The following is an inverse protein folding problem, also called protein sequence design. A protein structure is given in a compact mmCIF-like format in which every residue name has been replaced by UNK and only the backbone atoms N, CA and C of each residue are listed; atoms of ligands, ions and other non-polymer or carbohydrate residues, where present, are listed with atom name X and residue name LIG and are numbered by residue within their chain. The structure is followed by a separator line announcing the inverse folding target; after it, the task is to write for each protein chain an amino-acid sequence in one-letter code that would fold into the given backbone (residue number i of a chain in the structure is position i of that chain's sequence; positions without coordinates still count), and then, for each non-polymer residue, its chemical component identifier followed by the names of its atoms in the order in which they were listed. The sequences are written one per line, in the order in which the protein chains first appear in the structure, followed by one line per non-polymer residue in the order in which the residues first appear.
data_IF_890342840811
#
_entry.id   IF_890342840811
#
_cell.length_a   1.000
_cell.length_b   1.000
_cell.length_c   1.000
_cell.angle_alpha   90.00
_cell.angle_beta   90.00
_cell.angle_gamma   90.00
#
_symmetry.space_group_name_H-M   'P 1'
#
loop_
_entity.id
_entity.type
_entity.pdbx_description
1 polymer ?
#
# COMPACT_ATOMS: atom_id res chain seq x y z
N UNK A 1 6.37 40.77 83.53
CA UNK A 1 5.05 40.09 83.37
C UNK A 1 4.57 40.55 81.80
N UNK A 2 5.04 41.39 81.16
CA UNK A 2 4.08 41.19 79.90
C UNK A 2 4.39 40.42 79.07
N UNK A 3 5.08 39.83 78.81
CA UNK A 3 6.31 38.81 77.70
C UNK A 3 5.42 37.55 77.52
N UNK A 4 4.98 37.23 78.96
CA UNK A 4 4.03 35.82 79.41
C UNK A 4 2.58 36.03 78.47
N UNK A 5 2.00 36.70 78.61
CA UNK A 5 0.77 36.81 77.97
C UNK A 5 0.46 36.96 76.52
N UNK A 6 1.44 37.49 75.71
CA UNK A 6 1.47 37.50 74.10
C UNK A 6 1.15 36.30 73.85
N UNK A 7 2.20 35.06 74.42
CA UNK A 7 2.19 33.96 74.00
C UNK A 7 1.30 33.08 73.84
N UNK A 8 0.32 33.33 74.75
CA UNK A 8 -1.30 32.40 75.67
C UNK A 8 -1.98 32.45 74.59
N UNK A 9 -1.94 34.15 74.36
CA UNK A 9 -3.18 34.91 72.76
C UNK A 9 -3.26 34.09 71.77
N UNK A 10 -1.65 33.94 71.13
CA UNK A 10 -1.51 33.63 70.19
C UNK A 10 -1.72 32.31 69.41
N UNK A 11 -1.07 30.84 71.02
CA UNK A 11 -1.36 29.86 70.95
C UNK A 11 -2.99 29.17 71.27
N UNK A 12 -3.71 30.48 71.74
CA UNK A 12 -5.05 30.00 72.37
C UNK A 12 -5.45 30.47 70.62
N UNK A 13 -5.50 31.62 69.83
CA UNK A 13 -6.08 31.73 68.74
C UNK A 13 -5.47 30.68 67.44
N UNK A 14 -4.30 29.76 67.65
CA UNK A 14 -3.90 28.48 66.66
C UNK A 14 -4.52 27.67 67.14
N UNK A 15 -4.69 27.34 68.20
CA UNK A 15 -5.82 26.38 68.68
C UNK A 15 -7.22 26.31 68.25
N UNK A 16 -7.86 27.90 68.36
CA UNK A 16 -9.23 28.16 68.02
C UNK A 16 -9.18 27.79 66.59
N UNK A 17 -8.39 27.93 65.54
CA UNK A 17 -7.66 28.01 64.34
C UNK A 17 -7.76 26.71 63.90
N UNK A 18 -6.84 25.68 64.61
CA UNK A 18 -7.25 24.10 64.24
C UNK A 18 -8.14 23.78 64.62
N UNK A 19 -9.13 23.97 65.99
CA UNK A 19 -10.61 23.01 65.92
C UNK A 19 -11.30 24.08 65.10
N UNK A 20 -11.20 24.91 64.22
CA UNK A 20 -12.25 24.90 63.60
C UNK A 20 -11.80 24.60 61.67
N UNK A 21 -10.82 24.33 61.90
CA UNK A 21 -10.00 23.42 60.77
C UNK A 21 -10.89 22.05 60.98
N UNK A 22 -10.83 21.45 61.88
CA UNK A 22 -11.05 20.26 62.21
C UNK A 22 -12.66 19.98 62.37
N UNK A 23 -13.48 20.77 62.65
CA UNK A 23 -14.93 21.06 62.51
C UNK A 23 -15.28 21.67 61.44
N UNK A 24 -14.38 21.96 60.47
CA UNK A 24 -14.81 21.89 58.47
C UNK A 24 -15.21 20.77 58.42
N UNK A 25 -14.11 19.75 58.71
CA UNK A 25 -13.89 18.26 58.03
C UNK A 25 -14.72 17.36 58.57
N UNK A 26 -15.42 17.75 59.76
CA UNK A 26 -16.32 16.84 60.59
C UNK A 26 -17.47 16.54 60.46
N UNK A 27 -17.87 17.78 59.24
CA UNK A 27 -19.41 18.44 59.14
C UNK A 27 -19.68 17.26 57.53
N UNK A 28 -21.01 16.60 57.69
CA UNK A 28 -21.28 16.17 56.65
C UNK A 28 -21.60 16.64 55.19
N UNK A 29 -21.63 18.13 55.17
CA UNK A 29 -22.05 18.24 54.04
C UNK A 29 -20.75 18.61 52.79
N UNK A 30 -19.49 19.02 54.26
CA UNK A 30 -18.18 18.90 53.64
C UNK A 30 -18.17 17.62 52.24
N UNK A 31 -18.56 16.32 53.64
CA UNK A 31 -18.08 15.20 52.51
C UNK A 31 -18.68 14.83 51.45
N UNK A 32 -19.88 15.28 50.90
CA UNK A 32 -20.63 15.44 50.40
C UNK A 32 -19.95 16.32 49.38
N UNK A 33 -19.70 17.17 49.57
CA UNK A 33 -19.24 18.39 48.64
C UNK A 33 -17.96 18.00 48.33
N UNK A 34 -17.13 17.31 48.98
CA UNK A 34 -15.77 16.72 48.41
C UNK A 34 -16.16 15.42 47.99
N UNK A 35 -17.19 14.27 47.85
CA UNK A 35 -17.43 13.01 46.72
C UNK A 35 -18.20 13.75 45.27
N UNK A 36 -18.61 15.03 45.69
CA UNK A 36 -19.17 15.46 43.94
C UNK A 36 -18.34 16.27 43.22
N UNK A 37 -17.10 16.78 44.23
CA UNK A 37 -16.11 17.58 43.04
C UNK A 37 -14.96 16.41 42.77
N UNK A 38 -14.76 15.21 43.57
CA UNK A 38 -14.06 14.07 43.09
C UNK A 38 -14.55 13.14 41.75
N UNK A 39 -15.94 13.15 41.93
CA UNK A 39 -16.90 12.12 41.04
C UNK A 39 -17.04 13.22 39.72
N UNK A 40 -17.10 14.63 39.60
CA UNK A 40 -17.20 15.31 38.45
C UNK A 40 -15.30 15.47 37.84
N UNK A 41 -14.31 15.34 38.63
CA UNK A 41 -13.17 15.08 37.95
C UNK A 41 -12.95 13.76 37.56
N UNK A 42 -13.29 12.70 38.19
CA UNK A 42 -13.15 11.29 37.30
C UNK A 42 -14.21 11.23 36.28
N UNK A 43 -15.59 11.58 36.01
CA UNK A 43 -16.07 11.35 35.30
C UNK A 43 -15.74 12.32 33.76
N UNK A 44 -14.66 13.76 34.26
CA UNK A 44 -14.26 14.88 33.71
C UNK A 44 -12.70 14.00 32.30
N UNK A 45 -11.85 12.99 33.76
CA UNK A 45 -11.01 12.12 33.72
C UNK A 45 -11.11 10.78 32.62
N UNK A 46 -12.42 10.51 32.72
CA UNK A 46 -12.91 9.20 31.70
C UNK A 46 -12.89 9.60 30.81
N UNK A 47 -13.66 11.00 30.22
CA UNK A 47 -13.87 11.59 28.91
C UNK A 47 -12.63 11.55 28.28
N UNK A 48 -12.21 12.93 29.21
CA UNK A 48 -10.16 12.71 28.67
C UNK A 48 -9.52 11.70 27.75
N UNK A 49 -9.86 10.26 28.96
CA UNK A 49 -9.09 9.39 28.32
C UNK A 49 -9.79 8.38 27.27
N UNK A 50 -11.00 9.02 27.04
CA UNK A 50 -11.69 8.32 25.83
C UNK A 50 -11.04 9.17 24.12
N UNK A 51 -11.39 10.37 24.31
CA UNK A 51 -11.12 11.45 23.48
C UNK A 51 -9.12 10.97 23.02
N UNK A 52 -8.59 10.80 23.87
CA UNK A 52 -7.11 10.56 24.00
C UNK A 52 -6.88 8.94 22.99
N UNK A 53 -7.60 8.12 23.76
CA UNK A 53 -7.63 6.95 23.15
C UNK A 53 -7.83 6.76 21.75
N UNK A 54 -9.36 7.82 21.32
CA UNK A 54 -9.84 7.48 19.79
C UNK A 54 -8.45 8.46 19.12
N UNK A 55 -8.44 9.55 19.51
CA UNK A 55 -7.53 10.22 18.68
C UNK A 55 -6.03 9.30 18.35
N UNK A 56 -5.69 9.11 19.53
CA UNK A 56 -4.04 7.73 19.24
C UNK A 56 -4.54 6.49 18.50
N UNK A 57 -5.97 5.57 18.38
CA UNK A 57 -5.91 4.89 17.16
C UNK A 57 -6.02 5.91 15.57
N UNK A 58 -6.79 6.81 15.45
CA UNK A 58 -6.93 7.77 14.38
C UNK A 58 -5.31 8.10 13.69
N UNK A 59 -4.76 8.73 14.77
CA UNK A 59 -3.44 9.05 14.26
C UNK A 59 -2.44 7.96 14.09
N UNK A 60 -2.87 6.82 14.57
CA UNK A 60 -1.87 5.58 14.25
C UNK A 60 -2.61 4.78 12.88
N UNK A 61 -3.82 4.82 12.49
CA UNK A 61 -4.31 4.67 11.50
C UNK A 61 -3.59 5.87 10.01
N UNK A 62 -3.95 6.94 10.54
CA UNK A 62 -3.17 7.73 9.07
C UNK A 62 -1.77 7.67 9.03
N UNK A 63 -1.41 7.63 10.12
CA UNK A 63 0.05 7.12 10.13
C UNK A 63 0.38 6.05 8.96
N UNK A 64 -0.02 4.69 9.38
CA UNK A 64 -0.33 3.72 8.42
C UNK A 64 -0.45 3.70 6.82
N UNK A 65 -1.57 3.78 7.23
CA UNK A 65 -2.73 4.06 5.71
C UNK A 65 -1.52 5.01 4.80
N UNK A 66 -0.70 5.98 4.95
CA UNK A 66 0.38 7.12 4.37
C UNK A 66 1.88 6.23 4.23
N UNK A 67 1.80 5.26 5.22
CA UNK A 67 3.23 4.70 4.94
C UNK A 67 3.06 3.63 4.07
N UNK A 68 1.51 2.84 3.40
CA UNK A 68 1.16 2.01 2.78
C UNK A 68 1.43 3.02 1.52
N UNK A 69 0.27 3.79 1.71
CA UNK A 69 0.59 4.30 0.05
C UNK A 69 1.93 5.28 -0.32
N UNK A 70 3.01 5.40 0.67
CA UNK A 70 4.34 5.54 -0.12
C UNK A 70 5.26 4.77 -0.37
N UNK A 71 5.08 3.26 0.23
CA UNK A 71 5.71 2.43 0.10
C UNK A 71 5.16 1.98 -1.16
N UNK A 72 3.77 1.63 -1.87
CA UNK A 72 3.56 1.24 -2.46
C UNK A 72 4.39 2.01 -4.05
N UNK A 73 4.12 3.41 -3.49
CA UNK A 73 4.44 4.74 -5.00
C UNK A 73 6.48 4.18 -5.01
N UNK A 74 7.48 4.19 -4.05
CA UNK A 74 8.70 4.21 -3.75
C UNK A 74 9.26 2.87 -4.41
N UNK A 75 8.36 1.69 -3.84
CA UNK A 75 8.17 0.27 -4.63
C UNK A 75 8.35 0.30 -6.38
N UNK A 76 7.34 1.09 -6.98
CA UNK A 76 7.04 0.84 -8.34
C UNK A 76 7.85 1.93 -8.87
N UNK A 77 8.45 2.65 -8.19
CA UNK A 77 9.58 3.74 -8.80
C UNK A 77 10.69 3.50 -8.44
N UNK A 78 11.05 2.62 -7.69
CA UNK A 78 12.14 1.19 -8.04
C UNK A 78 12.30 0.51 -8.83
N UNK A 79 10.97 -0.29 -9.15
CA UNK A 79 10.74 -1.44 -10.61
C UNK A 79 11.14 -0.71 -11.71
N UNK A 80 10.14 0.58 -12.27
CA UNK A 80 10.26 1.42 -13.02
C UNK A 80 12.43 1.69 -13.54
N UNK A 81 12.57 2.17 -12.40
CA UNK A 81 14.46 2.25 -12.65
C UNK A 81 15.31 1.26 -13.17
N UNK A 82 14.32 0.25 -12.50
CA UNK A 82 15.39 -1.24 -12.80
C UNK A 82 15.05 -1.56 -14.41
N UNK A 83 13.88 -1.36 -14.89
CA UNK A 83 13.38 -1.01 -16.40
C UNK A 83 14.53 0.11 -17.30
N UNK A 84 14.56 1.06 -16.74
CA UNK A 84 15.08 1.84 -17.24
C UNK A 84 16.17 1.35 -17.59
N UNK A 85 17.31 0.73 -16.59
CA UNK A 85 18.42 -0.09 -16.52
C UNK A 85 18.62 -0.91 -17.88
N UNK A 86 17.55 -2.06 -18.25
CA UNK A 86 17.31 -2.39 -19.72
C UNK A 86 17.47 -1.74 -20.86
N UNK A 87 16.52 -0.51 -20.81
CA UNK A 87 16.32 0.35 -21.88
C UNK A 87 17.90 0.96 -21.99
N UNK A 88 18.47 1.62 -20.71
CA UNK A 88 19.86 1.19 -21.16
C UNK A 88 20.99 0.77 -21.24
N UNK A 89 20.52 -0.65 -21.64
CA UNK A 89 21.30 -1.76 -21.84
C UNK A 89 21.17 -1.65 -23.89
N UNK A 90 20.00 -1.79 -23.72
CA UNK A 90 19.36 -1.19 -25.97
C UNK A 90 19.79 -0.31 -25.99
N UNK A 91 20.13 0.84 -25.17
CA UNK A 91 20.70 1.99 -26.17
C UNK A 91 22.10 2.36 -25.54
N UNK A 92 22.75 1.22 -24.96
CA UNK A 92 24.26 1.32 -25.03
C UNK A 92 25.09 0.20 -25.67
N UNK A 93 23.93 -0.73 -26.56
CA UNK A 93 24.70 -1.28 -27.34
C UNK A 93 24.46 -1.07 -28.69
N UNK A 94 24.80 -1.95 -30.02
CA UNK A 94 24.65 -1.53 -30.91
C UNK A 94 23.63 -3.19 -31.43
N UNK A 95 23.61 -3.85 -30.69
CA UNK A 95 22.76 -4.85 -30.58
C UNK A 95 22.08 -5.80 -29.51
N UNK A 96 22.03 -6.24 -29.20
CA UNK A 96 21.56 -6.97 -27.42
C UNK A 96 21.06 -8.45 -28.08
N UNK A 97 21.71 -8.95 -27.41
CA UNK A 97 21.43 -10.79 -27.63
C UNK A 97 21.01 -11.28 -26.50
N UNK A 98 19.92 -12.53 -27.19
CA UNK A 98 20.12 -13.07 -25.85
C UNK A 98 20.29 -13.44 -24.69
N UNK A 99 21.74 -13.59 -24.80
CA UNK A 99 22.71 -14.10 -23.71
C UNK A 99 22.63 -13.01 -23.12
N UNK A 100 22.98 -11.77 -23.70
CA UNK A 100 23.40 -10.67 -23.10
C UNK A 100 22.19 -9.85 -22.48
N UNK A 101 20.93 -9.69 -22.92
CA UNK A 101 19.78 -10.20 -21.89
C UNK A 101 19.92 -10.53 -20.70
N UNK A 102 19.44 -11.95 -20.80
CA UNK A 102 19.91 -13.10 -19.78
C UNK A 102 20.44 -12.67 -18.59
N UNK A 103 22.06 -12.31 -19.04
CA UNK A 103 22.73 -12.11 -18.15
C UNK A 103 22.45 -10.36 -17.29
N UNK A 104 22.30 -9.48 -17.82
CA UNK A 104 21.64 -8.44 -17.29
C UNK A 104 20.48 -8.57 -16.45
N UNK A 105 19.31 -9.69 -16.74
CA UNK A 105 18.34 -9.82 -16.04
C UNK A 105 18.86 -10.74 -14.30
N UNK A 106 19.21 -11.56 -15.26
CA UNK A 106 20.25 -12.22 -13.57
C UNK A 106 21.01 -11.32 -12.92
N UNK A 107 21.50 -10.61 -13.17
CA UNK A 107 22.15 -9.69 -12.51
C UNK A 107 21.21 -8.91 -11.78
N UNK A 108 20.44 -8.53 -11.89
CA UNK A 108 19.31 -7.66 -10.85
C UNK A 108 18.78 -8.88 -9.91
N UNK A 109 18.96 -10.26 -9.77
CA UNK A 109 18.09 -11.15 -8.59
C UNK A 109 16.74 -11.26 -8.79
N UNK A 110 16.18 -10.96 -9.78
CA UNK A 110 14.73 -10.52 -9.75
C UNK A 110 14.19 -11.64 -8.50
N UNK A 111 14.14 -13.00 -8.30
CA UNK A 111 13.50 -13.35 -7.44
C UNK A 111 14.25 -13.49 -5.69
N UNK A 112 14.87 -12.87 -5.91
CA UNK A 112 15.38 -12.70 -4.46
C UNK A 112 14.99 -11.01 -3.85
N UNK A 113 15.15 -10.20 -5.14
CA UNK A 113 14.78 -8.52 -4.77
C UNK A 113 13.64 -7.72 -4.79
N UNK A 114 13.11 -8.91 -5.80
CA UNK A 114 12.15 -7.90 -6.90
C UNK A 114 10.26 -8.41 -6.56
N UNK A 115 9.85 -8.48 -5.09
CA UNK A 115 8.88 -9.19 -5.49
C UNK A 115 7.56 -8.76 -6.03
N UNK A 116 7.28 -9.94 -6.68
CA UNK A 116 5.73 -9.65 -7.85
C UNK A 116 5.69 -9.51 -8.93
N UNK A 117 7.18 -9.11 -9.23
CA UNK A 117 7.53 -9.16 -10.82
C UNK A 117 8.18 -10.63 -11.52
N UNK A 118 7.14 -11.67 -12.21
CA UNK A 118 7.46 -12.73 -12.94
C UNK A 118 8.80 -12.71 -13.99
N UNK A 119 9.13 -11.56 -14.43
CA UNK A 119 10.39 -11.33 -15.15
C UNK A 119 10.46 -10.14 -16.06
N UNK A 120 11.60 -10.02 -16.48
CA UNK A 120 12.00 -8.24 -17.41
C UNK A 120 11.97 -9.26 -18.86
N UNK A 121 11.13 -8.69 -19.79
CA UNK A 121 11.21 -8.58 -21.47
C UNK A 121 11.32 -7.66 -22.37
N UNK A 122 11.58 -7.91 -23.48
CA UNK A 122 11.83 -6.92 -24.49
C UNK A 122 10.49 -7.49 -25.52
N UNK A 123 10.24 -6.54 -26.38
CA UNK A 123 8.69 -7.27 -27.27
C UNK A 123 9.12 -5.76 -28.50
N UNK A 124 8.76 -6.36 -29.54
CA UNK A 124 9.33 -5.46 -30.44
C UNK A 124 7.79 -5.30 -31.32
N UNK A 125 7.56 -4.35 -32.14
CA UNK A 125 6.31 -4.35 -33.28
C UNK A 125 6.97 -4.70 -34.00
N UNK A 126 6.02 -5.22 -35.05
CA UNK A 126 5.84 -5.97 -36.13
C UNK A 126 4.76 -5.70 -37.05
N UNK A 127 5.27 -5.12 -38.69
CA UNK A 127 4.28 -5.25 -39.37
C UNK A 127 3.70 -6.59 -39.94
N UNK A 128 2.04 -6.49 -40.11
CA UNK A 128 2.00 -7.99 -41.20
C UNK A 128 2.61 -8.58 -41.96
N UNK A 129 3.26 -8.08 -42.86
CA UNK A 129 4.58 -8.26 -43.58
C UNK A 129 6.00 -9.08 -43.04
N UNK A 130 6.15 -8.68 -42.19
CA UNK A 130 7.17 -8.98 -41.38
C UNK A 130 6.96 -10.08 -40.64
N UNK A 131 5.69 -10.33 -40.03
CA UNK A 131 5.29 -11.42 -39.09
C UNK A 131 6.04 -13.05 -39.40
N UNK A 132 5.90 -13.79 -40.49
CA UNK A 132 6.09 -14.76 -40.94
C UNK A 132 8.42 -14.68 -40.89
N UNK A 133 8.72 -13.60 -41.77
CA UNK A 133 9.81 -13.33 -41.74
C UNK A 133 10.79 -14.14 -40.28
N UNK A 134 10.39 -13.12 -39.33
CA UNK A 134 10.39 -12.80 -38.02
C UNK A 134 9.82 -14.28 -37.80
N UNK A 135 9.02 -15.34 -37.18
CA UNK A 135 8.76 -16.31 -37.06
C UNK A 135 9.86 -17.02 -37.57
N UNK A 136 10.38 -17.64 -38.88
CA UNK A 136 11.46 -18.44 -39.80
C UNK A 136 12.47 -18.02 -38.98
N UNK A 137 12.81 -16.54 -38.48
CA UNK A 137 14.20 -16.19 -37.78
C UNK A 137 14.30 -16.60 -36.55
N UNK A 138 13.26 -16.51 -35.49
CA UNK A 138 12.96 -17.24 -34.34
C UNK A 138 13.62 -18.40 -34.21
N UNK A 139 12.98 -19.18 -35.08
CA UNK A 139 13.09 -20.67 -35.09
C UNK A 139 14.06 -21.40 -35.49
N UNK A 140 14.95 -20.48 -36.23
CA UNK A 140 16.40 -20.42 -36.86
C UNK A 140 17.60 -20.31 -35.71
N UNK A 141 17.26 -19.28 -34.94
CA UNK A 141 17.76 -19.29 -33.42
C UNK A 141 17.72 -20.63 -32.19
N UNK A 142 17.31 -21.38 -32.19
CA UNK A 142 16.87 -22.64 -32.21
C UNK A 142 15.12 -22.48 -30.97
N UNK A 143 14.42 -21.99 -31.35
CA UNK A 143 13.33 -22.33 -31.12
C UNK A 143 11.97 -22.46 -32.35
N UNK A 144 11.87 -24.34 -32.76
CA UNK A 144 11.27 -24.48 -34.04
C UNK A 144 9.62 -24.35 -33.69
N UNK A 145 9.65 -24.29 -32.11
CA UNK A 145 7.88 -24.08 -31.89
C UNK A 145 6.99 -22.69 -31.64
N UNK A 146 8.37 -21.71 -31.87
CA UNK A 146 8.05 -20.51 -31.83
C UNK A 146 7.11 -19.69 -32.84
N UNK A 147 5.81 -19.24 -32.11
CA UNK A 147 4.76 -18.54 -33.17
C UNK A 147 3.90 -17.53 -32.41
N UNK A 148 3.92 -16.41 -33.10
CA UNK A 148 2.72 -15.06 -32.11
C UNK A 148 1.75 -15.45 -32.48
N UNK A 149 0.71 -15.61 -31.12
CA UNK A 149 -0.01 -15.96 -30.51
C UNK A 149 -0.73 -14.94 -29.46
N UNK A 150 -1.89 -14.54 -29.27
CA UNK A 150 -2.91 -15.37 -30.47
C UNK A 150 -3.12 -15.71 -31.36
N UNK A 151 -3.53 -16.37 -32.53
CA UNK A 151 -3.76 -16.28 -33.97
C UNK A 151 -4.57 -15.02 -34.03
N UNK A 152 -5.33 -14.41 -35.82
CA UNK A 152 -5.78 -13.05 -36.19
C UNK A 152 -5.16 -12.56 -36.81
N UNK A 153 -5.78 -12.18 -37.66
CA UNK A 153 -4.89 -10.17 -38.48
C UNK A 153 -5.37 -9.08 -37.55
N UNK A 154 -3.98 -8.52 -37.69
CA UNK A 154 -3.80 -7.51 -37.33
C UNK A 154 -3.16 -6.58 -37.83
N UNK A 155 -3.16 -4.94 -37.63
CA UNK A 155 -2.89 -3.84 -38.47
C UNK A 155 -1.35 -3.81 -38.02
N UNK A 156 -1.11 -4.20 -37.07
CA UNK A 156 0.13 -4.01 -35.81
C UNK A 156 0.15 -5.68 -35.01
N UNK A 157 1.06 -5.84 -34.84
CA UNK A 157 1.68 -7.02 -33.82
C UNK A 157 2.89 -6.75 -33.06
N UNK A 158 2.42 -7.37 -31.84
CA UNK A 158 3.93 -6.68 -30.95
C UNK A 158 4.54 -8.43 -30.67
N UNK A 159 5.14 -8.67 -30.47
CA UNK A 159 6.04 -10.02 -30.38
C UNK A 159 6.81 -10.00 -29.29
N UNK A 160 6.82 -10.80 -28.16
CA UNK A 160 7.72 -11.28 -26.96
C UNK A 160 8.98 -11.60 -27.28
N UNK A 161 9.82 -11.22 -27.55
CA UNK A 161 11.32 -11.71 -28.32
C UNK A 161 12.21 -12.25 -27.47
N UNK A 162 12.46 -11.55 -26.10
CA UNK A 162 13.16 -11.45 -24.62
C UNK A 162 12.23 -11.51 -23.31
N UNK A 163 12.27 -12.66 -22.74
CA UNK A 163 11.67 -12.60 -20.95
C UNK A 163 12.18 -13.54 -20.50
N UNK A 164 13.27 -13.22 -19.51
CA UNK A 164 14.12 -13.74 -18.52
C UNK A 164 13.10 -13.71 -16.86
N UNK A 165 13.37 -14.46 -16.02
CA UNK A 165 14.72 -15.66 -16.28
C UNK A 165 13.56 -16.94 -17.02
N UNK A 166 14.04 -17.14 -17.94
CA UNK A 166 13.14 -18.26 -19.23
C UNK A 166 12.96 -19.58 -18.51
N UNK A 167 12.24 -19.54 -17.33
CA UNK A 167 12.03 -20.48 -16.99
C UNK A 167 10.11 -21.38 -17.15
N UNK A 168 9.79 -22.42 -17.07
CA UNK A 168 8.79 -22.87 -17.52
C UNK A 168 7.36 -21.79 -17.51
N UNK A 169 7.36 -21.17 -16.61
CA UNK A 169 6.14 -19.74 -16.74
C UNK A 169 6.19 -18.90 -17.36
N UNK A 170 7.56 -18.70 -17.91
CA UNK A 170 8.05 -17.39 -18.86
C UNK A 170 7.61 -17.84 -20.44
N UNK A 171 8.28 -18.99 -20.01
CA UNK A 171 8.10 -19.74 -21.72
C UNK A 171 6.58 -19.90 -22.17
N UNK A 172 5.81 -20.07 -21.51
CA UNK A 172 4.00 -19.69 -21.79
C UNK A 172 3.38 -18.91 -22.59
N UNK A 173 4.74 -17.61 -22.22
CA UNK A 173 4.57 -15.86 -23.11
C UNK A 173 5.33 -15.91 -24.06
N UNK A 174 6.42 -16.78 -24.17
CA UNK A 174 7.14 -16.23 -25.62
C UNK A 174 6.67 -16.43 -26.63
N UNK A 175 6.94 -15.03 -27.77
CA UNK A 175 6.08 -15.19 -29.04
C UNK A 175 4.73 -14.43 -28.76
N UNK A 176 4.33 -14.06 -27.38
CA UNK A 176 2.79 -13.82 -27.14
C UNK A 176 2.83 -12.21 -27.36
N UNK A 177 1.60 -12.01 -28.40
CA UNK A 177 1.24 -10.69 -29.26
C UNK A 177 0.87 -10.00 -28.19
N UNK A 178 1.19 -8.85 -27.47
CA UNK A 178 1.06 -8.16 -26.05
C UNK A 178 -0.23 -6.74 -26.84
N UNK A 179 0.58 -6.79 -28.25
CA UNK A 179 -0.87 -5.89 -28.83
C UNK A 179 -2.61 -6.57 -28.83
N UNK A 180 -2.55 -7.92 -29.04
CA UNK A 180 -3.87 -7.99 -29.38
C UNK A 180 -5.02 -8.00 -28.14
N UNK A 181 -4.23 -7.30 -26.94
CA UNK A 181 -5.13 -7.07 -25.56
C UNK A 181 -5.45 -5.72 -25.33
N UNK A 182 -6.59 -4.84 -25.41
CA UNK A 182 -6.66 -3.98 -25.47
C UNK A 182 -6.16 -3.10 -23.84
N UNK A 183 -6.61 -3.50 -22.62
CA UNK A 183 -5.27 -3.02 -21.88
C UNK A 183 -4.49 -2.87 -22.18
N UNK A 184 -3.39 -3.40 -22.31
CA UNK A 184 -2.11 -3.74 -22.79
C UNK A 184 -1.67 -2.58 -24.10
N UNK A 185 -2.51 -2.62 -25.05
CA UNK A 185 -2.40 -1.85 -26.06
C UNK A 185 -2.41 -0.11 -25.89
N UNK A 186 -2.96 0.23 -24.78
CA UNK A 186 -3.41 1.05 -24.18
C UNK A 186 -2.26 2.03 -23.52
N UNK A 187 -1.69 0.91 -22.43
CA UNK A 187 -0.16 1.56 -22.00
C UNK A 187 0.93 1.21 -22.53
N UNK A 188 1.21 0.32 -24.08
CA UNK A 188 2.44 0.70 -24.62
C UNK A 188 2.36 1.50 -25.44
N UNK A 189 0.90 2.35 -26.50
CA UNK A 189 0.48 3.32 -27.30
C UNK A 189 0.92 4.36 -25.99
N UNK A 190 0.39 4.81 -25.11
CA UNK A 190 1.08 5.85 -24.28
C UNK A 190 2.51 5.57 -23.50
N UNK A 191 3.30 4.68 -23.85
CA UNK A 191 4.56 4.98 -23.11
C UNK A 191 5.37 5.47 -24.50
N UNK A 192 5.03 4.32 -25.52
CA UNK A 192 6.16 4.89 -27.02
C UNK A 192 5.36 5.90 -27.02
N UNK A 193 3.90 6.80 -27.54
CA UNK A 193 3.82 8.24 -27.88
C UNK A 193 4.19 9.31 -26.41
N UNK A 194 4.61 8.77 -25.48
CA UNK A 194 4.91 9.80 -24.63
C UNK A 194 6.26 9.68 -23.96
N UNK A 195 6.92 8.92 -24.67
CA UNK A 195 8.34 8.76 -23.87
C UNK A 195 8.47 8.44 -22.20
N UNK A 196 7.59 7.73 -22.11
CA UNK A 196 7.52 7.46 -20.35
C UNK A 196 6.84 6.05 -20.26
N UNK A 197 7.68 5.38 -18.66
CA UNK A 197 6.87 4.05 -17.87
C UNK A 197 5.21 4.46 -17.94
N UNK A 198 4.75 3.22 -18.37
CA UNK A 198 3.30 3.01 -18.71
C UNK A 198 2.59 1.98 -18.13
N UNK A 199 1.98 1.77 -16.85
CA UNK A 199 1.38 0.60 -16.17
C UNK A 199 -0.47 0.48 -17.23
N UNK A 200 -0.35 -0.83 -17.26
CA UNK A 200 -1.47 -1.41 -18.02
C UNK A 200 -2.41 -1.68 -17.23
N UNK A 201 -3.77 -0.98 -17.39
CA UNK A 201 -4.93 -1.82 -16.39
C UNK A 201 -4.80 -3.11 -15.69
N UNK A 202 -5.90 -3.61 -15.36
CA UNK A 202 -6.04 -5.36 -15.12
C UNK A 202 -5.95 -6.07 -15.57
N UNK A 203 -5.54 -7.50 -15.83
CA UNK A 203 -5.30 -8.11 -16.75
C UNK A 203 -5.03 -9.68 -16.11
N UNK A 204 -4.93 -10.65 -16.28
CA UNK A 204 -4.96 -11.70 -16.43
C UNK A 204 -3.58 -12.40 -17.11
N UNK A 205 -2.32 -12.51 -16.62
CA UNK A 205 -1.10 -13.13 -16.77
C UNK A 205 -0.85 -14.16 -17.58
N UNK A 206 0.01 -13.82 -18.74
CA UNK A 206 -0.06 -15.62 -19.75
C UNK A 206 0.76 -16.56 -19.23
N UNK A 207 1.27 -16.20 -18.22
CA UNK A 207 2.08 -17.03 -17.24
C UNK A 207 1.31 -17.57 -15.86
N UNK A 208 -0.01 -17.27 -15.68
CA UNK A 208 -0.78 -17.54 -14.88
C UNK A 208 -1.32 -19.13 -15.32
N UNK A 209 -1.05 -19.85 -14.06
CA UNK A 209 -1.47 -21.34 -14.12
C UNK A 209 -3.31 -21.26 -13.55
N UNK A 210 -3.51 -22.99 -13.64
CA UNK A 210 -5.00 -23.28 -12.58
C UNK A 210 -4.48 -22.77 -11.07
N UNK A 211 -3.62 -22.76 -10.93
CA UNK A 211 -3.30 -22.73 -9.03
C UNK A 211 -3.11 -21.49 -8.93
N UNK A 212 -3.32 -20.83 -8.42
CA UNK A 212 -3.08 -19.10 -7.45
C UNK A 212 -3.31 -18.57 -8.28
N UNK A 213 -4.34 -18.40 -9.27
CA UNK A 213 -4.56 -17.30 -10.05
C UNK A 213 -4.43 -15.81 -9.51
N UNK A 214 -3.79 -14.97 -9.85
CA UNK A 214 -3.67 -13.54 -9.28
C UNK A 214 -4.31 -12.60 -10.54
N UNK A 215 -4.56 -11.55 -10.30
CA UNK A 215 -4.46 -10.59 -10.87
C UNK A 215 -3.33 -9.35 -11.29
N UNK A 216 -3.06 -9.05 -12.22
CA UNK A 216 -1.90 -8.57 -12.56
C UNK A 216 -1.81 -7.27 -13.18
N UNK A 217 -0.74 -6.65 -13.62
CA UNK A 217 -0.49 -5.75 -14.70
C UNK A 217 0.71 -5.51 -15.20
N UNK A 218 1.21 -4.88 -16.42
CA UNK A 218 2.23 -5.04 -16.85
C UNK A 218 2.84 -3.20 -16.94
N UNK A 219 3.73 -3.01 -16.85
CA UNK A 219 4.75 -1.84 -16.94
C UNK A 219 5.71 -1.59 -18.16
N UNK A 220 5.57 -0.61 -19.01
CA UNK A 220 6.22 -0.88 -20.05
C UNK A 220 7.21 0.43 -20.26
N UNK A 221 8.33 0.29 -20.69
CA UNK A 221 9.15 1.26 -21.11
C UNK A 221 9.54 1.52 -22.83
N UNK A 222 9.46 2.78 -23.48
CA UNK A 222 9.70 2.75 -24.64
C UNK A 222 11.40 2.50 -25.15
N UNK A 223 11.64 2.24 -26.48
CA UNK A 223 12.85 1.84 -26.69
C UNK A 223 12.69 2.77 -27.79
N UNK A 224 13.93 3.66 -28.48
CA UNK A 224 14.22 4.01 -29.58
C UNK A 224 15.47 4.05 -30.67
N UNK A 225 15.55 4.11 -31.42
CA UNK A 225 16.73 3.89 -32.63
C UNK A 225 17.47 5.12 -32.38
N UNK A 226 17.23 6.06 -31.79
CA UNK A 226 17.93 7.76 -31.42
C UNK A 226 18.80 7.25 -30.28
N UNK A 227 18.44 6.32 -29.26
CA UNK A 227 19.39 6.12 -28.35
C UNK A 227 18.67 7.27 -27.16
N UNK A 228 18.06 8.02 -27.69
CA UNK A 228 17.27 9.20 -26.26
C UNK A 228 16.08 9.25 -26.64
N UNK A 229 15.02 9.66 -26.37
CA UNK A 229 13.79 10.35 -26.17
C UNK A 229 13.59 11.34 -27.25
N UNK A 230 12.91 10.84 -28.55
CA UNK A 230 12.59 11.92 -29.22
C UNK A 230 11.51 13.41 -28.65
N UNK A 231 11.94 14.14 -29.28
CA UNK A 231 11.09 15.27 -28.48
C UNK A 231 9.46 15.15 -29.42
N UNK A 232 9.54 14.81 -30.83
CA UNK A 232 8.24 14.97 -31.41
C UNK A 232 7.21 13.73 -30.99
N UNK A 233 5.95 13.71 -31.25
CA UNK A 233 5.30 12.34 -31.75
C UNK A 233 5.72 11.72 -32.68
N UNK A 234 5.77 12.30 -33.83
CA UNK A 234 5.80 11.98 -35.43
C UNK A 234 7.20 11.16 -34.76
N UNK A 235 8.46 11.89 -34.63
CA UNK A 235 9.77 11.19 -34.54
C UNK A 235 9.67 9.91 -33.30
N UNK A 236 8.59 10.30 -32.19
CA UNK A 236 8.39 8.79 -31.15
C UNK A 236 7.91 6.95 -31.96
N UNK A 237 6.99 7.83 -32.86
CA UNK A 237 6.68 6.61 -33.40
C UNK A 237 7.33 6.09 -34.93
N UNK A 238 8.21 7.15 -35.97
CA UNK A 238 9.03 6.77 -36.50
C UNK A 238 10.46 5.95 -35.83
N UNK A 239 10.94 6.28 -34.60
CA UNK A 239 11.95 5.95 -34.44
C UNK A 239 11.80 4.83 -33.13
N UNK A 240 10.55 4.14 -33.23
CA UNK A 240 10.51 3.74 -31.85
C UNK A 240 10.86 1.92 -32.36
N UNK A 241 11.65 1.21 -31.19
CA UNK A 241 12.27 0.26 -31.38
C UNK A 241 11.16 -0.93 -30.79
N UNK A 242 10.95 -0.32 -30.03
CA UNK A 242 9.86 -1.67 -29.08
C UNK A 242 9.91 -1.00 -27.62
N UNK A 243 9.01 -2.37 -26.93
CA UNK A 243 9.28 -1.66 -24.95
C UNK A 243 9.99 -2.96 -24.66
N UNK A 244 10.66 -2.54 -23.25
CA UNK A 244 10.81 -3.12 -21.98
C UNK A 244 9.81 -3.41 -21.40
N UNK A 245 9.78 -4.39 -20.90
CA UNK A 245 8.24 -4.22 -19.80
C UNK A 245 8.93 -5.66 -18.83
N UNK A 246 8.29 -5.54 -17.95
CA UNK A 246 8.06 -6.16 -16.59
C UNK A 246 6.43 -6.95 -16.20
N UNK A 247 5.73 -8.13 -16.04
CA UNK A 247 4.57 -8.27 -15.49
C UNK A 247 4.83 -8.28 -14.34
N UNK A 248 3.25 -7.63 -13.70
CA UNK A 248 3.43 -8.07 -12.02
C UNK A 248 2.17 -8.91 -11.55
N UNK A 249 2.39 -9.59 -10.55
CA UNK A 249 1.68 -10.29 -9.86
C UNK A 249 0.90 -9.38 -8.90
N UNK A 250 -0.80 -8.89 -8.88
CA UNK A 250 -0.91 -7.96 -7.83
C UNK A 250 -0.18 -8.32 -6.24
N UNK A 251 -0.94 -9.64 -5.99
CA UNK A 251 -0.90 -10.15 -4.16
C UNK A 251 0.49 -10.48 -3.61
N UNK A 252 1.59 -10.89 -5.22
CA UNK A 252 2.93 -11.27 -4.80
C UNK A 252 3.57 -10.06 -4.53
N UNK A 253 3.10 -8.84 -5.11
CA UNK A 253 3.57 -7.32 -5.00
C UNK A 253 3.12 -6.85 -3.95
N UNK A 254 1.96 -6.92 -3.33
CA UNK A 254 1.76 -6.50 -2.09
C UNK A 254 2.31 -6.98 -0.83
N UNK A 255 2.17 -8.00 -1.12
CA UNK A 255 2.65 -9.18 0.22
C UNK A 255 4.40 -8.50 0.07
N UNK A 256 5.35 -8.71 -0.34
CA UNK A 256 6.31 -7.68 -0.33
C UNK A 256 6.77 -6.20 -0.16
N UNK A 257 5.42 -5.37 -0.33
CA UNK A 257 5.76 -4.25 -0.05
C UNK A 257 5.32 -3.88 1.16
N UNK A 258 4.42 -4.73 2.14
CA UNK A 258 3.49 -4.28 3.15
C UNK A 258 3.59 -5.70 4.28
N UNK A 259 4.09 -6.81 3.54
CA UNK A 259 5.08 -7.49 4.79
C UNK A 259 3.79 -8.45 4.92
N UNK A 260 3.72 -8.96 5.91
CA UNK A 260 2.40 -10.01 6.76
C UNK A 260 0.98 -8.97 6.76
N UNK A 261 0.14 -9.80 7.20
CA UNK A 261 -0.73 -8.73 7.05
C UNK A 261 -0.87 -7.83 8.28
N UNK A 262 -1.35 -7.08 8.34
CA UNK A 262 -1.34 -6.08 9.17
C UNK A 262 -2.75 -6.39 10.29
N UNK A 263 -2.50 -6.40 11.56
CA UNK A 263 -3.69 -6.87 11.93
C UNK A 263 -5.18 -6.20 12.46
N UNK A 264 -4.50 -5.08 12.20
CA UNK A 264 -5.33 -3.47 12.45
C UNK A 264 -5.78 -3.09 11.41
N UNK A 265 -5.16 -3.35 10.08
CA UNK A 265 -5.60 -2.13 8.70
C UNK A 265 -6.00 -3.30 7.75
N UNK A 266 -7.16 -3.48 6.72
CA UNK A 266 -7.30 -3.79 6.03
C UNK A 266 -7.39 -2.66 4.25
N UNK A 267 -6.96 -3.36 3.51
CA UNK A 267 -7.26 -2.48 2.38
C UNK A 267 -7.14 -2.86 1.36
N UNK A 268 -8.30 -2.19 0.41
CA UNK A 268 -8.44 -3.07 -1.33
C UNK A 268 -7.46 -1.80 -2.69
N UNK A 269 -7.11 -2.56 -3.46
CA UNK A 269 -7.05 -0.95 -4.46
C UNK A 269 -7.44 -1.60 -5.88
N UNK A 270 -7.73 -0.56 -6.16
CA UNK A 270 -8.93 -0.91 -7.64
C UNK A 270 -8.04 0.05 -8.92
N UNK A 271 -8.19 -0.55 -9.56
CA UNK A 271 -7.39 -0.15 -11.14
C UNK A 271 -8.60 0.76 -11.57
N UNK A 272 -8.04 2.55 -11.44
CA UNK A 272 -8.88 3.59 -12.06
C UNK A 272 -9.83 4.27 -10.72
N UNK A 273 -10.98 4.74 -11.14
CA UNK A 273 -11.57 5.84 -9.92
C UNK A 273 -12.81 4.45 -9.03
N UNK A 274 -13.19 3.50 -9.82
CA UNK A 274 -14.38 3.41 -9.68
C UNK A 274 -13.66 2.04 -8.72
N UNK A 275 -14.07 2.29 -7.50
CA UNK A 275 -14.38 0.92 -6.87
C UNK A 275 -15.26 -0.14 -6.71
N UNK A 276 -15.31 -1.21 -7.70
CA UNK A 276 -15.87 -2.22 -8.02
C UNK A 276 -15.14 -4.04 -8.41
N UNK A 277 -16.11 -5.15 -8.40
CA UNK A 277 -15.53 -6.31 -8.24
C UNK A 277 -14.75 -6.51 -9.60
N UNK A 278 -15.20 -5.97 -10.56
CA UNK A 278 -14.08 -5.87 -12.02
C UNK A 278 -12.79 -5.15 -12.03
N UNK A 279 -12.86 -3.97 -11.02
CA UNK A 279 -11.94 -2.80 -10.81
C UNK A 279 -11.01 -3.47 -9.61
N UNK A 280 -11.32 -4.07 -8.95
CA UNK A 280 -10.56 -5.04 -7.68
C UNK A 280 -9.23 -5.45 -8.51
N UNK A 281 -8.02 -4.75 -8.29
CA UNK A 281 -6.78 -5.60 -8.09
C UNK A 281 -6.17 -6.17 -6.86
N UNK A 282 -6.19 -5.37 -6.20
CA UNK A 282 -5.89 -6.60 -4.42
C UNK A 282 -6.41 -6.16 -3.66
N UNK A 283 -6.84 -7.36 -2.71
CA UNK A 283 -7.81 -7.13 -1.25
C UNK A 283 -6.73 -7.76 -0.42
N UNK A 284 -6.24 -7.13 0.62
CA UNK A 284 -5.58 -7.88 1.81
C UNK A 284 -6.15 -8.76 2.69
N UNK A 285 -7.49 -8.68 2.68
CA UNK A 285 -8.43 -9.94 3.42
C UNK A 285 -9.20 -10.33 2.78
N UNK A 286 -9.29 -11.49 2.08
CA UNK A 286 -9.88 -12.23 1.22
C UNK A 286 -11.07 -12.64 1.69
N UNK A 287 -11.26 -13.04 2.81
CA UNK A 287 -11.62 -14.15 3.25
C UNK A 287 -12.78 -13.65 4.35
N UNK A 288 -13.03 -12.02 4.33
CA UNK A 288 -14.36 -11.45 5.16
C UNK A 288 -15.06 -10.87 4.05
N UNK A 289 -14.74 -11.08 2.91
CA UNK A 289 -15.83 -10.94 2.02
C UNK A 289 -17.29 -11.53 1.86
N UNK A 290 -17.16 -12.60 2.70
CA UNK A 290 -17.76 -13.77 2.31
C UNK A 290 -19.79 -13.73 3.62
N UNK A 291 -20.64 -12.65 3.08
CA UNK A 291 -22.01 -12.77 3.72
C UNK A 291 -21.98 -12.03 4.91
N UNK A 292 -21.04 -11.09 5.39
CA UNK A 292 -21.59 -10.07 6.46
C UNK A 292 -21.92 -8.82 5.93
N UNK A 293 -23.22 -8.39 6.67
CA UNK A 293 -23.45 -7.38 6.10
C UNK A 293 -22.55 -6.14 6.96
N UNK A 294 -21.73 -5.26 6.46
CA UNK A 294 -21.33 -4.15 6.79
C UNK A 294 -20.58 -4.07 8.39
N UNK A 295 -19.39 -4.52 8.38
CA UNK A 295 -18.71 -4.43 9.54
C UNK A 295 -18.78 -2.80 9.64
N UNK A 296 -19.38 -2.50 11.02
CA UNK A 296 -18.54 -0.91 11.14
C UNK A 296 -17.33 -0.69 11.52
N UNK A 297 -17.07 -0.55 10.44
CA UNK A 297 -15.36 0.35 10.56
C UNK A 297 -15.27 1.67 11.33
N UNK A 298 -14.23 1.53 12.17
CA UNK A 298 -14.31 2.48 13.38
C UNK A 298 -13.71 3.52 11.96
N UNK A 299 -12.79 3.67 11.34
CA UNK A 299 -12.01 4.76 10.30
C UNK A 299 -11.83 4.01 9.14
N UNK A 300 -12.30 5.07 8.24
CA UNK A 300 -12.38 4.43 6.55
C UNK A 300 -11.20 6.11 5.95
N UNK A 301 -10.25 5.41 5.14
CA UNK A 301 -9.52 6.46 4.13
C UNK A 301 -9.68 5.70 2.73
N UNK A 302 -10.13 6.79 1.75
CA UNK A 302 -9.69 6.45 0.18
C UNK A 302 -8.63 7.55 -0.01
N UNK A 303 -7.37 7.01 -0.33
CA UNK A 303 -6.70 7.31 -1.55
C UNK A 303 -6.43 7.33 -2.59
N UNK A 304 -6.13 8.59 -3.56
CA UNK A 304 -5.52 8.23 -4.90
C UNK A 304 -3.91 8.13 -4.81
N UNK A 305 -3.89 7.42 -5.93
CA UNK A 305 -2.30 7.23 -6.04
C UNK A 305 -2.11 7.26 -7.51
N UNK A 306 -1.68 8.19 -8.55
CA UNK A 306 -0.57 7.95 -10.02
C UNK A 306 0.42 7.33 -10.21
N UNK A 307 -0.03 6.45 -10.84
CA UNK A 307 1.55 5.24 -11.31
C UNK A 307 1.43 4.97 -12.47
N UNK A 308 2.78 5.61 -12.83
CA UNK A 308 3.02 5.39 -14.61
C UNK A 308 1.88 5.47 -15.28
N UNK A 309 1.31 6.77 -15.02
CA UNK A 309 0.32 7.34 -16.42
C UNK A 309 -0.72 6.50 -15.94
N UNK A 310 -1.31 5.59 -14.60
CA UNK A 310 -2.51 4.95 -14.22
C UNK A 310 -3.43 5.18 -12.80
N UNK A 311 -4.32 6.02 -12.50
CA UNK A 311 -4.60 6.09 -11.26
C UNK A 311 -5.04 4.95 -10.37
N UNK A 312 -4.76 4.91 -9.35
CA UNK A 312 -5.34 3.30 -8.35
C UNK A 312 -6.06 4.12 -7.28
N UNK A 313 -6.79 3.41 -7.10
CA UNK A 313 -7.85 4.02 -5.73
C UNK A 313 -7.49 2.81 -4.76
N UNK A 314 -7.12 3.33 -3.66
CA UNK A 314 -6.75 2.55 -2.44
C UNK A 314 -8.03 3.00 -1.68
N UNK A 315 -8.49 1.80 -1.19
CA UNK A 315 -9.47 2.20 0.09
C UNK A 315 -8.89 1.45 1.76
N UNK A 316 -8.78 2.11 2.68
CA UNK A 316 -8.57 1.75 4.00
C UNK A 316 -9.26 1.53 4.72
N UNK A 317 -9.24 0.52 4.87
CA UNK A 317 -10.55 -0.02 6.64
C UNK A 317 -10.00 -0.43 8.02
N UNK A 318 -10.53 -0.17 9.11
CA UNK A 318 -9.93 -0.60 10.04
C UNK A 318 -10.42 -2.34 10.64
N UNK A 319 -9.52 -3.08 10.36
CA UNK A 319 -10.07 -4.27 11.14
C UNK A 319 -10.52 -4.09 12.89
N UNK A 320 -11.56 -4.74 12.67
CA UNK A 320 -11.92 -4.84 14.41
C UNK A 320 -11.52 -5.98 14.90
N UNK A 321 -10.18 -5.62 15.33
CA UNK A 321 -9.71 -6.11 16.59
C UNK A 321 -9.82 -5.99 18.18
N UNK A 322 -11.02 -5.67 18.11
CA UNK A 322 -11.35 -5.05 19.53
C UNK A 322 -11.07 -5.55 20.46
N UNK A 323 -11.07 -6.85 20.46
CA UNK A 323 -10.83 -8.10 21.64
C UNK A 323 -9.44 -7.80 21.77
N UNK A 324 -8.41 -7.74 21.40
CA UNK A 324 -6.95 -7.44 22.07
C UNK A 324 -5.59 -6.19 22.39
N UNK A 325 -6.85 -4.94 22.47
CA UNK A 325 -5.77 -3.69 22.61
C UNK A 325 -6.30 -3.61 24.23
N UNK A 326 -5.28 -3.71 24.80
CA UNK A 326 -5.82 -3.01 26.62
C UNK A 326 -5.65 -1.77 26.94
N UNK A 327 -5.22 -0.68 25.42
CA UNK A 327 -5.49 0.46 25.04
C UNK A 327 -7.27 0.96 25.19
N UNK A 328 -7.92 0.46 24.76
CA UNK A 328 -9.77 0.34 25.36
C UNK A 328 -10.25 0.05 26.55
N UNK A 329 -9.36 -0.39 27.37
CA UNK A 329 -9.74 -0.62 28.49
C UNK A 329 -9.37 0.54 29.54
N UNK A 330 -8.22 1.47 28.89
CA UNK A 330 -7.79 3.05 29.45
C UNK A 330 -9.18 3.12 30.16
N UNK A 331 -9.94 3.87 29.79
CA UNK A 331 -11.03 4.96 30.02
C UNK A 331 -11.97 4.18 31.42
N UNK A 332 -12.30 2.58 30.96
CA UNK A 332 -12.76 1.92 32.10
C UNK A 332 -11.91 1.70 33.37
N UNK A 333 -10.98 1.28 33.06
CA UNK A 333 -9.66 1.59 34.23
C UNK A 333 -9.96 2.87 35.07
N UNK A 334 -9.36 4.10 34.19
CA UNK A 334 -10.02 5.55 34.80
C UNK A 334 -10.95 5.61 35.76
N UNK A 335 -12.27 5.22 34.84
CA UNK A 335 -13.56 5.32 36.12
C UNK A 335 -13.50 4.39 37.11
N UNK A 336 -12.90 3.14 37.00
CA UNK A 336 -12.79 2.43 38.21
C UNK A 336 -11.54 2.71 39.21
N UNK A 337 -10.56 3.40 38.79
CA UNK A 337 -9.69 3.85 40.31
C UNK A 337 -9.94 4.61 40.80
N UNK A 338 -10.95 5.82 39.82
CA UNK A 338 -11.52 7.17 40.18
C UNK A 338 -12.53 6.94 41.07
N UNK A 339 -13.41 6.16 40.88
CA UNK A 339 -14.59 6.04 41.95
C UNK A 339 -14.20 5.14 42.93
N UNK A 340 -12.90 4.24 42.86
CA UNK A 340 -12.60 3.69 44.11
C UNK A 340 -12.10 4.90 44.89
N UNK A 341 -11.45 6.02 44.57
CA UNK A 341 -10.75 6.98 45.19
C UNK A 341 -11.47 7.60 45.93
N UNK A 342 -12.89 8.07 45.02
CA UNK A 342 -14.03 9.23 45.77
C UNK A 342 -14.68 8.03 46.81
N UNK A 343 -14.72 6.87 46.71
CA UNK A 343 -15.45 6.48 47.63
C UNK A 343 -14.60 6.48 48.84
N UNK A 344 -13.20 6.23 48.84
CA UNK A 344 -11.99 6.07 49.91
C UNK A 344 -12.22 7.43 50.58
N UNK A 345 -12.49 8.33 49.78
CA UNK A 345 -12.30 10.08 50.46
C UNK A 345 -13.86 10.47 50.76
N UNK A 346 -14.65 9.87 50.52
CA UNK A 346 -15.76 9.92 51.47
C UNK A 346 -15.84 8.76 52.69
N UNK A 347 -15.28 7.83 52.77
CA UNK A 347 -15.21 7.04 53.86
C UNK A 347 -14.38 7.70 54.74
N UNK A 348 -13.35 8.22 54.67
CA UNK A 348 -12.40 8.91 55.29
C UNK A 348 -13.17 10.44 55.95
N UNK A 349 -13.42 10.99 55.41
CA UNK A 349 -14.20 12.50 55.68
C UNK A 349 -15.51 11.92 56.40
N UNK A 350 -16.59 11.40 56.00
CA UNK A 350 -17.60 11.21 57.16
C UNK A 350 -17.44 10.07 58.22
#
# INVERSE_FOLDING_TARGET
MMVFEVNKTNLAKELLKKKKYINIFHNPATAWIILLTSLVLTVGAYFLSVSFVQQKVEDRFAFRTTEIESAIKDRLRIYEQALWGGVGLMNASKSVSRQEWAKYVESLKINEHWPGIQGMGFSIPLQPEEKQTHIEKIRSEGFPEYLIKPEGTRNLYSAIIYLEPFDWRNKRAFGYDMWSNEMRRIAMTYARDKGVAANSGIITLVQETKEDIQKGFLMYLPVYQTKTIPKTLKERREQFMGWVYAPFRAGDLMKGIVGSEDPNIEFEIFDGEAMSQKTLLFNSSPRHHSNQPHQNHDFQKTARISLQGRPWTIQFNTHDTSSKNSEKNLPRLVALAGGFVDLLLFYVIY
#
